data_IF_914263412147
#
_entry.id   IF_914263412147
#
_cell.length_a   1.000
_cell.length_b   1.000
_cell.length_c   1.000
_cell.angle_alpha   90.00
_cell.angle_beta   90.00
_cell.angle_gamma   90.00
#
_symmetry.space_group_name_H-M   'P 1'
#
loop_
_entity.id
_entity.type
_entity.pdbx_description
1 polymer ?
#
# COMPACT_ATOMS: atom_id res chain seq x y z
N UNK A 1 10.93 -28.81 61.10
CA UNK A 1 11.25 -29.76 59.73
C UNK A 1 9.90 -29.47 58.44
N UNK A 2 8.67 -30.90 58.74
CA UNK A 2 7.63 -30.55 57.80
C UNK A 2 7.33 -29.13 57.43
N UNK A 3 6.54 -28.63 58.85
CA UNK A 3 6.00 -26.82 58.28
C UNK A 3 6.72 -26.22 58.24
N UNK A 4 8.28 -25.96 58.73
CA UNK A 4 9.03 -25.00 57.66
C UNK A 4 9.19 -24.98 56.32
N UNK A 5 9.51 -26.32 55.76
CA UNK A 5 9.47 -26.90 54.10
C UNK A 5 7.92 -26.28 53.52
N UNK A 6 7.27 -26.38 54.27
CA UNK A 6 5.72 -26.09 54.08
C UNK A 6 5.32 -24.72 53.61
N UNK A 7 6.14 -24.14 54.47
CA UNK A 7 5.82 -22.45 54.89
C UNK A 7 7.32 -22.11 53.83
N UNK A 8 8.22 -22.26 53.12
CA UNK A 8 9.32 -22.01 52.21
C UNK A 8 8.19 -22.12 50.81
N UNK A 9 7.74 -23.59 50.74
CA UNK A 9 7.03 -23.90 49.85
C UNK A 9 5.93 -22.82 49.17
N UNK A 10 5.09 -22.26 50.33
CA UNK A 10 3.95 -21.24 49.93
C UNK A 10 4.66 -19.58 49.95
N UNK A 11 5.92 -19.37 50.50
CA UNK A 11 6.85 -18.45 50.14
C UNK A 11 7.32 -18.13 48.74
N UNK A 12 7.74 -19.09 48.26
CA UNK A 12 8.07 -19.68 46.84
C UNK A 12 6.74 -19.36 46.03
N UNK A 13 5.85 -20.50 45.94
CA UNK A 13 4.71 -20.01 45.22
C UNK A 13 3.83 -18.57 45.37
N UNK A 14 3.87 -17.99 46.47
CA UNK A 14 3.21 -16.66 46.51
C UNK A 14 4.37 -15.64 46.01
N UNK A 15 5.95 -15.46 45.90
CA UNK A 15 6.04 -14.89 44.78
C UNK A 15 6.20 -14.95 43.17
N UNK A 16 5.95 -16.67 42.84
CA UNK A 16 5.69 -16.26 41.67
C UNK A 16 4.35 -16.18 41.51
N UNK A 17 3.61 -16.09 41.90
CA UNK A 17 2.20 -15.78 41.66
C UNK A 17 2.71 -13.89 41.53
N UNK A 18 2.98 -13.47 42.18
CA UNK A 18 3.44 -11.91 41.68
C UNK A 18 4.23 -11.25 40.66
N UNK A 19 5.34 -12.54 40.33
CA UNK A 19 5.84 -11.92 39.38
C UNK A 19 4.63 -12.41 38.07
N UNK A 20 3.82 -13.65 38.26
CA UNK A 20 2.55 -13.78 37.48
C UNK A 20 1.67 -12.14 36.92
N UNK A 21 1.89 -11.75 37.86
CA UNK A 21 0.90 -10.50 38.27
C UNK A 21 1.60 -9.15 37.50
N UNK A 22 3.07 -8.99 37.83
CA UNK A 22 3.34 -8.00 36.85
C UNK A 22 3.56 -8.06 35.75
N UNK A 23 3.90 -9.79 35.39
CA UNK A 23 3.87 -10.01 34.07
C UNK A 23 2.34 -9.64 33.01
N UNK A 24 1.48 -9.77 33.60
CA UNK A 24 -0.14 -10.30 33.18
C UNK A 24 -0.07 -8.59 33.06
N UNK A 25 0.11 -7.70 33.58
CA UNK A 25 0.18 -5.98 34.12
C UNK A 25 0.96 -5.49 32.45
N UNK A 26 2.26 -5.68 31.92
CA UNK A 26 2.98 -6.10 30.99
C UNK A 26 2.33 -6.10 29.95
N UNK A 27 1.89 -7.67 29.88
CA UNK A 27 0.38 -8.33 28.31
C UNK A 27 -0.59 -7.35 28.18
N UNK A 28 -1.25 -6.77 29.42
CA UNK A 28 -2.28 -5.76 29.04
C UNK A 28 -2.02 -4.58 28.55
N UNK A 29 -0.68 -4.25 29.41
CA UNK A 29 -0.56 -2.57 28.70
C UNK A 29 0.06 -3.02 27.11
N UNK A 30 0.91 -3.78 26.51
CA UNK A 30 1.51 -4.03 25.83
C UNK A 30 0.27 -4.52 24.39
N UNK A 31 -0.95 -5.08 24.74
CA UNK A 31 -2.32 -5.37 24.40
C UNK A 31 -3.22 -3.83 23.95
N UNK A 32 -3.28 -3.30 24.82
CA UNK A 32 -3.77 -1.54 24.63
C UNK A 32 -2.61 -0.92 23.85
N UNK A 33 -1.32 -0.82 23.63
CA UNK A 33 -0.80 -0.12 22.82
C UNK A 33 -0.67 -0.94 21.10
N UNK A 34 -0.98 -2.06 20.95
CA UNK A 34 -0.99 -2.87 19.62
C UNK A 34 -2.50 -2.70 19.36
N UNK A 35 -3.70 -2.29 20.09
CA UNK A 35 -4.74 -2.04 19.63
C UNK A 35 -4.75 -0.80 18.98
N UNK A 36 -4.15 0.16 19.51
CA UNK A 36 -3.81 1.56 18.79
C UNK A 36 -3.00 1.62 17.80
N UNK A 37 -2.02 0.85 17.69
CA UNK A 37 -1.46 0.10 16.59
C UNK A 37 -2.19 0.03 15.30
N UNK A 38 -3.19 -0.90 16.08
CA UNK A 38 -4.40 -1.85 14.59
C UNK A 38 -4.72 -0.57 14.37
N UNK A 39 -5.89 0.24 15.39
CA UNK A 39 -6.47 1.21 14.80
C UNK A 39 -5.91 2.53 13.50
N UNK A 40 -4.33 2.97 13.95
CA UNK A 40 -3.46 3.67 13.36
C UNK A 40 -3.44 2.86 12.07
N UNK A 41 -3.09 1.56 12.12
CA UNK A 41 -2.99 1.46 10.58
C UNK A 41 -4.31 1.01 10.02
N UNK A 42 -5.52 0.71 10.43
CA UNK A 42 -6.95 1.09 9.87
C UNK A 42 -6.72 2.47 8.98
N UNK A 43 -6.62 3.75 10.05
CA UNK A 43 -7.14 4.70 9.38
C UNK A 43 -5.33 5.16 8.22
N UNK A 44 -4.70 4.65 8.35
CA UNK A 44 -3.62 4.83 7.12
C UNK A 44 -4.20 4.10 6.05
N UNK A 45 -4.39 3.06 5.86
CA UNK A 45 -4.81 2.08 5.15
C UNK A 45 -6.06 2.72 4.38
N UNK A 46 -7.17 3.34 4.94
CA UNK A 46 -8.27 3.65 4.40
C UNK A 46 -7.91 4.91 3.80
N UNK A 47 -6.53 6.30 4.21
CA UNK A 47 -6.25 7.06 3.82
C UNK A 47 -5.70 6.64 2.46
N UNK A 48 -4.86 5.73 2.25
CA UNK A 48 -3.81 5.20 1.25
C UNK A 48 -5.06 4.83 -0.27
N UNK A 49 -6.15 4.06 0.70
CA UNK A 49 -7.25 3.70 -0.76
C UNK A 49 -7.65 4.74 -1.16
N UNK A 50 -8.11 5.95 -0.50
CA UNK A 50 -8.51 6.92 -0.86
C UNK A 50 -7.35 7.49 -1.99
N UNK A 51 -6.52 8.26 -1.45
CA UNK A 51 -5.44 8.42 -2.70
C UNK A 51 -5.25 7.75 -3.99
N UNK A 52 -5.50 6.42 -3.72
CA UNK A 52 -4.97 5.49 -4.86
C UNK A 52 -6.41 5.25 -5.58
N UNK A 53 -7.46 5.82 -4.95
CA UNK A 53 -9.28 5.96 -5.71
C UNK A 53 -9.03 7.35 -6.81
N UNK A 54 -8.02 8.45 -6.14
CA UNK A 54 -7.80 9.47 -6.92
C UNK A 54 -7.08 8.87 -7.82
N UNK A 55 -6.45 8.40 -7.52
CA UNK A 55 -5.18 8.37 -8.82
C UNK A 55 -5.80 7.84 -10.03
N UNK A 56 -6.73 6.23 -9.89
CA UNK A 56 -7.95 5.79 -10.92
C UNK A 56 -8.37 6.58 -12.00
N UNK A 57 -9.01 7.71 -11.25
CA UNK A 57 -9.67 9.01 -11.62
C UNK A 57 -8.88 9.70 -12.48
N UNK A 58 -7.45 10.36 -11.89
CA UNK A 58 -6.61 10.72 -12.34
C UNK A 58 -6.09 10.17 -14.04
N UNK A 59 -6.04 8.81 -14.25
CA UNK A 59 -5.78 8.19 -15.37
C UNK A 59 -7.14 8.43 -16.07
N UNK A 60 -7.99 7.89 -15.73
CA UNK A 60 -9.27 8.05 -16.38
C UNK A 60 -9.31 8.96 -17.07
N UNK A 61 -9.41 10.49 -16.46
CA UNK A 61 -9.58 11.72 -17.38
C UNK A 61 -8.25 12.14 -18.00
N UNK A 62 -6.55 11.36 -17.81
CA UNK A 62 -5.68 11.30 -18.98
C UNK A 62 -5.98 10.25 -19.73
N UNK A 63 -6.73 9.25 -19.93
CA UNK A 63 -7.34 8.89 -21.15
C UNK A 63 -8.49 9.25 -21.66
N UNK A 64 -8.98 10.29 -21.00
CA UNK A 64 -10.31 10.98 -21.91
C UNK A 64 -9.31 11.68 -22.24
N UNK A 65 -8.90 12.84 -22.43
CA UNK A 65 -7.82 13.80 -23.16
C UNK A 65 -6.72 13.29 -23.96
N UNK A 66 -6.62 11.77 -24.06
CA UNK A 66 -5.70 11.54 -24.86
C UNK A 66 -6.63 11.08 -25.60
N UNK A 67 -7.49 10.70 -26.17
CA UNK A 67 -8.53 10.45 -26.87
C UNK A 67 -9.10 11.39 -27.85
N UNK A 68 -9.39 12.32 -26.78
CA UNK A 68 -9.77 13.94 -27.31
C UNK A 68 -8.55 14.64 -28.17
N UNK A 69 -7.46 14.60 -27.93
CA UNK A 69 -6.04 15.40 -28.79
C UNK A 69 -5.78 14.15 -30.06
N UNK A 70 -6.05 12.94 -29.72
CA UNK A 70 -6.06 11.88 -30.93
C UNK A 70 -7.12 12.12 -31.65
N UNK A 71 -7.92 12.09 -31.78
CA UNK A 71 -9.44 12.72 -32.80
C UNK A 71 -8.65 14.06 -33.07
N UNK A 72 -8.57 14.66 -32.83
CA UNK A 72 -7.87 16.67 -33.35
C UNK A 72 -6.59 16.26 -34.22
N UNK A 73 -5.75 15.45 -33.82
CA UNK A 73 -4.82 15.14 -34.61
C UNK A 73 -4.94 14.14 -35.73
N UNK A 74 -6.08 13.39 -35.65
CA UNK A 74 -6.19 12.98 -36.68
C UNK A 74 -7.20 13.60 -37.94
N UNK A 75 -8.27 14.48 -37.37
CA UNK A 75 -8.65 15.63 -38.20
C UNK A 75 -7.51 16.28 -38.79
N UNK A 76 -6.25 16.61 -38.12
CA UNK A 76 -4.78 17.46 -38.72
C UNK A 76 -4.19 16.50 -39.79
N UNK A 77 -4.30 15.27 -40.15
CA UNK A 77 -4.07 14.83 -40.63
C UNK A 77 -5.14 14.66 -42.00
N UNK A 78 -6.04 13.90 -41.77
CA UNK A 78 -7.49 14.67 -43.09
C UNK A 78 -6.82 16.13 -43.49
N UNK A 79 -6.99 16.69 -42.67
CA UNK A 79 -6.82 18.27 -43.25
C UNK A 79 -5.39 18.45 -44.09
N UNK A 80 -4.73 17.94 -43.78
CA UNK A 80 -3.03 18.12 -44.51
C UNK A 80 -2.98 16.90 -45.64
N UNK A 81 -3.72 15.99 -46.05
CA UNK A 81 -4.29 15.49 -46.82
C UNK A 81 -5.21 15.72 -47.72
N UNK A 82 -6.16 16.39 -47.77
CA UNK A 82 -6.48 17.41 -49.18
C UNK A 82 -5.94 18.14 -49.36
N UNK A 83 -4.98 19.22 -48.19
CA UNK A 83 -4.12 20.22 -48.71
C UNK A 83 -3.11 19.35 -49.74
N UNK A 84 -2.55 18.47 -49.42
CA UNK A 84 -1.90 17.42 -50.53
C UNK A 84 -1.99 17.61 -51.81
N UNK A 85 -3.45 16.91 -51.75
CA UNK A 85 -4.43 16.94 -53.01
C UNK A 85 -4.39 18.36 -53.90
N UNK A 86 -4.56 19.37 -53.62
CA UNK A 86 -4.51 20.85 -53.81
C UNK A 86 -2.99 21.50 -54.30
N UNK A 87 -2.10 20.61 -53.68
CA UNK A 87 -1.20 21.24 -53.85
C UNK A 87 -0.62 20.12 -55.41
N UNK A 88 -0.87 19.11 -55.63
CA UNK A 88 -0.24 18.63 -56.78
C UNK A 88 -1.28 19.05 -57.82
N UNK A 89 -2.71 19.51 -57.59
CA UNK A 89 -3.47 20.27 -58.84
C UNK A 89 -2.45 21.88 -58.99
N UNK A 90 -2.08 22.33 -57.99
CA UNK A 90 -1.58 23.51 -58.20
C UNK A 90 -0.16 23.39 -59.21
N UNK A 91 0.50 22.50 -58.54
CA UNK A 91 1.82 22.34 -59.47
C UNK A 91 1.81 21.73 -60.82
N UNK A 92 0.68 20.76 -61.30
CA UNK A 92 -0.29 20.55 -62.42
C UNK A 92 -0.47 21.75 -63.56
N UNK A 93 -1.18 22.58 -62.92
CA UNK A 93 -1.42 23.59 -63.67
C UNK A 93 -0.26 24.71 -64.10
N UNK A 94 1.21 24.62 -62.86
CA UNK A 94 1.91 25.70 -63.10
C UNK A 94 2.42 24.84 -64.05
N UNK A 95 2.78 23.30 -64.11
CA UNK A 95 3.47 22.78 -65.12
C UNK A 95 2.77 23.23 -66.72
N UNK A 96 1.55 23.08 -66.49
CA UNK A 96 0.45 23.12 -67.64
C UNK A 96 0.52 25.06 -68.58
N UNK A 97 0.93 25.45 -67.15
CA UNK A 97 1.25 27.38 -67.59
C UNK A 97 2.48 27.58 -68.32
N UNK A 98 3.68 26.80 -67.59
CA UNK A 98 4.88 26.68 -68.32
C UNK A 98 5.22 26.29 -69.59
N UNK A 99 4.23 25.14 -69.87
CA UNK A 99 4.24 24.66 -71.41
C UNK A 99 3.50 25.88 -72.42
N UNK A 100 2.38 26.57 -71.87
CA UNK A 100 1.47 27.02 -72.71
C UNK A 100 2.62 28.38 -72.75
N UNK A 101 3.33 29.07 -72.08
CA UNK A 101 4.06 30.24 -71.69
C UNK A 101 5.54 29.61 -73.09
N UNK A 102 5.96 28.85 -72.80
CA UNK A 102 7.24 28.23 -73.81
C UNK A 102 6.00 28.04 -75.38
N UNK A 103 5.12 27.47 -75.75
CA UNK A 103 4.48 27.60 -76.57
C UNK A 103 4.01 29.17 -77.53
N UNK A 104 3.92 30.29 -76.58
CA UNK A 104 3.64 31.23 -76.92
C UNK A 104 4.76 32.31 -77.06
N UNK A 105 6.47 31.88 -76.27
CA UNK A 105 7.22 32.04 -76.72
C UNK A 105 8.37 31.87 -78.14
N UNK A 106 7.30 30.41 -78.39
CA UNK A 106 7.98 29.72 -79.87
C UNK A 106 6.86 30.27 -80.72
N UNK A 107 5.70 30.75 -80.76
CA UNK A 107 5.34 30.95 -81.48
C UNK A 107 5.41 32.87 -81.86
N UNK A 108 5.58 33.82 -80.90
CA UNK A 108 6.72 34.93 -80.78
C UNK A 108 7.65 35.13 -81.24
N UNK A 109 8.12 33.93 -81.13
CA UNK A 109 9.47 34.11 -82.04
C UNK A 109 9.22 34.11 -83.57
N UNK A 110 8.27 33.43 -84.14
CA UNK A 110 7.89 32.87 -85.48
C UNK A 110 7.50 33.94 -86.28
N UNK A 111 6.86 35.00 -85.47
CA UNK A 111 6.41 36.25 -85.63
C UNK A 111 7.21 37.52 -85.86
N UNK A 112 8.24 37.17 -85.52
CA UNK A 112 9.53 38.16 -85.82
C UNK A 112 8.81 39.34 -85.11
N UNK A 113 9.64 40.74 -85.87
CA UNK A 113 9.39 42.17 -85.46
C UNK A 113 8.05 42.29 -84.38
N UNK A 114 7.41 41.92 -85.28
CA UNK A 114 5.48 41.66 -84.60
C UNK A 114 5.39 41.39 -83.26
N UNK A 115 6.29 40.23 -83.24
CA UNK A 115 6.14 39.06 -81.77
C UNK A 115 6.80 39.59 -80.68
N UNK A 116 7.56 40.62 -80.57
CA UNK A 116 8.40 40.94 -79.89
C UNK A 116 7.93 41.24 -78.12
N UNK A 117 6.88 42.05 -78.26
CA UNK A 117 6.28 41.87 -77.18
C UNK A 117 5.55 40.96 -76.78
N UNK A 118 4.84 39.97 -77.71
CA UNK A 118 4.59 38.68 -76.79
C UNK A 118 5.51 37.69 -76.30
N UNK A 119 6.84 37.60 -76.96
CA UNK A 119 8.48 36.82 -76.54
C UNK A 119 8.44 37.46 -75.03
N UNK A 120 8.48 38.75 -74.87
CA UNK A 120 8.80 38.99 -73.04
C UNK A 120 7.59 38.69 -72.46
N UNK A 121 6.52 38.74 -73.18
CA UNK A 121 5.03 38.45 -71.92
C UNK A 121 5.19 36.81 -71.51
N UNK A 122 5.52 35.67 -72.49
CA UNK A 122 5.77 34.75 -72.61
C UNK A 122 6.62 34.29 -71.52
N UNK A 123 7.64 34.75 -71.89
CA UNK A 123 9.13 34.29 -70.87
C UNK A 123 8.91 35.06 -69.53
N UNK A 124 8.14 35.94 -69.11
CA UNK A 124 7.39 36.42 -67.84
C UNK A 124 6.10 35.35 -67.07
N UNK A 125 5.20 34.94 -67.83
CA UNK A 125 4.87 33.64 -67.44
C UNK A 125 5.51 32.93 -67.25
N UNK A 126 6.61 32.00 -68.26
CA UNK A 126 7.03 30.92 -67.99
C UNK A 126 7.94 31.23 -66.45
N UNK A 127 8.61 31.80 -66.43
CA UNK A 127 9.45 32.24 -65.00
C UNK A 127 8.49 32.14 -63.33
N UNK A 128 7.27 33.21 -64.12
CA UNK A 128 6.30 32.81 -62.97
C UNK A 128 5.86 31.37 -62.32
N UNK A 129 5.65 30.75 -63.64
CA UNK A 129 4.62 29.43 -63.53
C UNK A 129 6.29 28.22 -63.03
N UNK A 130 7.69 28.35 -63.58
CA UNK A 130 8.92 27.70 -63.10
C UNK A 130 8.99 28.18 -61.22
N UNK A 131 8.34 29.90 -60.88
CA UNK A 131 8.89 30.21 -59.23
C UNK A 131 7.62 28.89 -58.84
N UNK A 132 6.37 28.91 -58.99
CA UNK A 132 5.13 29.02 -58.68
C UNK A 132 5.24 27.37 -58.47
N UNK A 133 5.28 26.26 -59.22
CA UNK A 133 5.80 25.10 -59.39
C UNK A 133 7.02 24.81 -57.94
N UNK A 134 8.32 25.60 -57.74
CA UNK A 134 9.38 25.29 -56.58
C UNK A 134 8.56 25.76 -55.59
N UNK A 135 7.30 26.66 -55.37
CA UNK A 135 7.11 26.53 -54.09
C UNK A 135 6.16 25.86 -53.78
N UNK A 136 5.40 24.92 -54.72
CA UNK A 136 4.43 24.22 -54.67
C UNK A 136 5.31 22.83 -54.16
N UNK A 137 6.01 22.39 -54.36
CA UNK A 137 7.42 21.11 -54.34
C UNK A 137 7.38 21.44 -53.04
N UNK A 138 7.89 22.86 -52.41
CA UNK A 138 8.44 23.18 -51.32
C UNK A 138 7.08 22.68 -49.81
N UNK A 139 5.84 23.46 -50.22
CA UNK A 139 4.89 23.53 -49.55
C UNK A 139 4.51 21.54 -49.44
N UNK A 140 4.59 20.87 -50.49
CA UNK A 140 4.48 19.64 -50.75
C UNK A 140 5.36 18.33 -49.54
N UNK A 141 6.85 18.80 -49.80
CA UNK A 141 7.87 18.33 -48.46
C UNK A 141 7.41 18.77 -47.15
N UNK A 142 6.62 20.34 -46.92
CA UNK A 142 5.92 20.30 -45.53
C UNK A 142 4.70 19.84 -45.32
N UNK A 143 3.81 19.38 -46.02
CA UNK A 143 2.64 18.72 -46.00
C UNK A 143 3.19 17.20 -45.67
N UNK A 144 4.22 16.36 -46.41
CA UNK A 144 4.44 15.20 -46.23
C UNK A 144 5.34 14.79 -44.89
N UNK A 145 6.05 16.18 -44.11
CA UNK A 145 6.50 16.22 -43.16
C UNK A 145 5.12 16.13 -41.72
N UNK A 146 4.53 17.25 -42.62
CA UNK A 146 3.57 17.06 -41.04
C UNK A 146 2.17 15.92 -41.07
N UNK A 147 2.10 15.15 -42.21
CA UNK A 147 1.82 13.54 -42.52
C UNK A 147 2.35 12.96 -41.46
N UNK A 148 3.84 12.68 -41.45
CA UNK A 148 4.31 12.00 -40.84
C UNK A 148 4.52 12.09 -39.23
N UNK A 149 4.63 13.62 -38.76
CA UNK A 149 4.47 13.86 -37.57
C UNK A 149 2.91 13.65 -36.90
N UNK A 150 2.08 13.79 -37.63
CA UNK A 150 0.42 13.43 -36.99
C UNK A 150 0.34 11.85 -37.03
N UNK A 151 0.71 11.18 -37.78
CA UNK A 151 0.76 10.07 -37.82
C UNK A 151 2.14 8.91 -36.37
N UNK A 152 3.11 9.69 -36.11
CA UNK A 152 3.52 9.37 -35.27
C UNK A 152 2.85 9.61 -34.38
N UNK A 153 2.20 11.33 -34.12
CA UNK A 153 1.59 11.55 -32.70
C UNK A 153 0.36 10.43 -32.48
N UNK A 154 -0.54 9.90 -33.47
CA UNK A 154 -1.38 8.73 -33.33
C UNK A 154 -0.77 7.76 -32.56
N UNK A 155 0.02 7.44 -32.93
CA UNK A 155 0.78 6.08 -32.81
C UNK A 155 1.20 6.24 -31.62
N UNK A 156 1.87 7.12 -30.42
CA UNK A 156 2.50 7.78 -29.55
C UNK A 156 1.13 7.71 -29.09
N UNK A 157 0.12 8.28 -28.83
CA UNK A 157 -1.47 8.17 -28.01
C UNK A 157 -1.84 7.33 -27.88
N UNK A 158 -1.79 6.39 -28.83
CA UNK A 158 -1.91 4.94 -28.46
C UNK A 158 -1.07 3.92 -27.63
N UNK A 159 -0.13 4.06 -27.84
CA UNK A 159 1.01 3.49 -26.65
C UNK A 159 0.82 4.17 -25.15
N UNK A 160 1.01 5.29 -24.92
CA UNK A 160 0.30 6.27 -24.08
C UNK A 160 -1.08 5.85 -23.46
N UNK A 161 -1.99 5.54 -24.04
CA UNK A 161 -3.10 4.82 -23.41
C UNK A 161 -2.96 3.67 -23.26
N UNK A 162 -2.55 3.01 -23.63
CA UNK A 162 -2.12 1.39 -23.08
C UNK A 162 -1.52 1.53 -21.79
N UNK A 163 -0.04 2.48 -21.86
CA UNK A 163 0.52 2.96 -20.41
C UNK A 163 -0.22 3.13 -19.67
N UNK A 164 -1.56 4.32 -19.80
CA UNK A 164 -2.51 4.84 -18.62
C UNK A 164 -3.46 3.59 -18.08
N UNK A 165 -3.79 2.92 -18.99
CA UNK A 165 -4.62 1.78 -18.50
C UNK A 165 -3.51 0.73 -17.75
N UNK A 166 -2.32 0.42 -18.08
CA UNK A 166 -1.59 -0.26 -17.48
C UNK A 166 -1.41 0.18 -15.64
N UNK A 167 -1.50 1.47 -15.67
CA UNK A 167 -0.92 2.72 -14.39
C UNK A 167 -2.45 2.40 -13.82
N UNK A 168 -3.79 2.42 -14.51
CA UNK A 168 -5.25 2.12 -13.61
C UNK A 168 -5.32 1.04 -12.74
N UNK A 169 -4.87 -0.04 -13.24
CA UNK A 169 -5.11 -1.58 -12.65
C UNK A 169 -3.68 -2.13 -12.11
N UNK A 170 -2.86 -0.98 -12.10
CA UNK A 170 -1.42 -1.49 -11.06
C UNK A 170 -2.33 -0.47 -9.63
N UNK A 171 -2.75 0.53 -9.67
CA UNK A 171 -3.50 1.31 -8.71
C UNK A 171 -4.58 0.33 -8.08
N UNK A 172 -5.09 0.05 -8.81
CA UNK A 172 -6.63 -0.20 -8.39
C UNK A 172 -6.05 -1.62 -7.91
N UNK A 173 -5.33 -2.38 -8.28
CA UNK A 173 -4.37 -3.64 -7.50
C UNK A 173 -3.93 -2.86 -5.40
N UNK A 174 -3.16 -2.28 -6.06
CA UNK A 174 -2.25 -1.14 -4.73
C UNK A 174 -3.99 -1.33 -4.15
N UNK A 175 -5.29 -0.42 -4.36
CA UNK A 175 -5.99 -0.56 -3.93
C UNK A 175 -6.77 -1.40 -3.05
N UNK A 176 -6.51 -3.03 -3.67
CA UNK A 176 -7.05 -4.46 -2.98
C UNK A 176 -6.60 -4.87 -1.69
N UNK A 177 -4.96 -4.76 -2.01
CA UNK A 177 -3.91 -4.44 -0.69
C UNK A 177 -4.14 -4.06 0.06
N UNK A 178 -4.47 -2.80 -0.04
CA UNK A 178 -4.63 -1.62 1.33
C UNK A 178 -6.56 -2.28 1.61
N UNK A 179 -6.81 -2.68 1.39
CA UNK A 179 -8.40 -2.82 1.56
C UNK A 179 -8.52 -4.69 2.45
N UNK A 180 -7.36 -5.24 1.93
CA UNK A 180 -6.93 -6.47 2.93
C UNK A 180 -6.04 -5.86 4.12
N UNK A 181 -5.12 -5.15 3.95
CA UNK A 181 -4.40 -4.23 5.07
C UNK A 181 -5.52 -3.85 5.84
N UNK A 182 -6.61 -3.17 5.77
CA UNK A 182 -7.84 -2.33 6.69
C UNK A 182 -8.59 -4.05 7.33
N UNK A 183 -8.71 -4.62 6.65
CA UNK A 183 -9.47 -6.20 7.31
C UNK A 183 -8.44 -6.64 8.07
N UNK A 184 -7.47 -7.44 7.80
CA UNK A 184 -6.68 -7.26 8.97
C UNK A 184 -5.98 -6.66 9.99
N UNK A 185 -5.90 -5.31 10.06
CA UNK A 185 -6.03 -4.64 11.36
C UNK A 185 -7.05 -4.61 11.89
N UNK A 186 -8.17 -4.51 11.11
CA UNK A 186 -9.53 -4.58 12.02
C UNK A 186 -9.50 -6.30 13.29
N UNK A 187 -9.48 -7.15 12.40
CA UNK A 187 -8.85 -8.48 12.70
C UNK A 187 -8.14 -8.82 14.15
N UNK A 188 -7.24 -7.79 13.97
CA UNK A 188 -6.17 -7.38 14.66
C UNK A 188 -6.74 -7.28 16.02
N UNK A 189 -7.19 -5.83 16.04
CA UNK A 189 -7.70 -4.84 17.30
C UNK A 189 -8.53 -6.21 17.94
N UNK A 190 -9.85 -6.99 17.15
CA UNK A 190 -10.37 -7.85 17.95
C UNK A 190 -9.17 -9.19 18.85
N UNK A 191 -8.53 -9.43 18.36
CA UNK A 191 -7.94 -10.59 18.53
C UNK A 191 -6.98 -9.85 19.97
N UNK A 192 -6.64 -8.54 19.79
CA UNK A 192 -5.75 -7.47 20.96
C UNK A 192 -6.67 -7.32 21.84
N UNK A 193 -8.01 -7.07 21.79
CA UNK A 193 -9.35 -7.31 22.92
C UNK A 193 -9.65 -8.66 24.02
N UNK A 194 -9.26 -9.81 22.89
CA UNK A 194 -9.81 -11.30 23.41
C UNK A 194 -8.42 -11.20 24.56
N UNK A 195 -7.18 -10.87 23.82
CA UNK A 195 -5.66 -10.87 25.04
C UNK A 195 -6.30 -9.99 25.77
N UNK A 196 -6.50 -8.62 25.83
CA UNK A 196 -6.75 -7.87 27.33
C UNK A 196 -7.57 -8.64 28.08
N UNK A 197 -8.74 -8.94 27.64
CA UNK A 197 -9.47 -9.56 28.34
C UNK A 197 -9.21 -11.04 29.12
N UNK A 198 -8.67 -11.77 28.78
CA UNK A 198 -8.06 -13.07 29.08
C UNK A 198 -6.89 -12.22 30.07
N UNK A 199 -6.08 -11.10 30.46
CA UNK A 199 -5.31 -10.94 31.07
C UNK A 199 -5.87 -10.57 32.08
N UNK A 200 -7.05 -9.84 31.64
CA UNK A 200 -8.13 -9.33 33.25
C UNK A 200 -8.01 -10.55 33.73
N UNK A 201 -8.81 -11.61 33.04
CA UNK A 201 -9.18 -12.60 34.12
C UNK A 201 -8.01 -13.33 34.80
N UNK A 202 -7.15 -13.90 33.72
CA UNK A 202 -5.47 -14.10 34.34
C UNK A 202 -5.49 -13.18 36.19
N UNK A 203 -5.32 -12.00 35.98
CA UNK A 203 -4.77 -11.06 36.83
C UNK A 203 -5.61 -11.09 38.26
N UNK A 204 -7.16 -11.54 38.04
CA UNK A 204 -7.98 -11.93 38.70
C UNK A 204 -7.86 -13.28 39.65
N UNK A 205 -7.61 -14.45 39.15
CA UNK A 205 -7.15 -15.54 39.17
C UNK A 205 -5.87 -15.30 40.37
N UNK A 206 -4.66 -14.63 39.76
CA UNK A 206 -3.87 -14.74 40.03
C UNK A 206 -3.77 -13.70 41.93
N UNK A 207 -4.97 -13.12 41.91
CA UNK A 207 -4.83 -11.88 42.95
C UNK A 207 -5.50 -12.65 44.40
N UNK A 208 -6.65 -14.15 43.54
CA UNK A 208 -7.25 -15.36 44.25
C UNK A 208 -6.03 -16.32 44.93
N UNK A 209 -5.48 -16.48 44.28
CA UNK A 209 -4.62 -17.27 44.83
C UNK A 209 -3.30 -17.09 46.00
N UNK A 210 -2.90 -16.14 45.64
CA UNK A 210 -2.70 -15.00 46.20
C UNK A 210 -3.21 -15.08 47.99
N UNK A 211 -4.30 -14.47 48.11
CA UNK A 211 -5.15 -14.38 49.02
C UNK A 211 -5.19 -15.88 49.76
N UNK A 212 -5.48 -17.10 48.81
CA UNK A 212 -5.44 -18.62 49.13
C UNK A 212 -4.17 -18.73 49.74
N UNK A 213 -3.02 -17.95 49.21
CA UNK A 213 -1.53 -18.82 49.95
C UNK A 213 -1.56 -17.98 51.20
N UNK A 214 -1.95 -16.76 51.04
CA UNK A 214 -1.93 -16.25 52.57
C UNK A 214 -2.90 -16.85 53.84
N UNK A 215 -3.72 -17.52 53.36
CA UNK A 215 -5.17 -18.04 54.03
C UNK A 215 -3.93 -19.45 54.42
N UNK A 216 -3.20 -20.56 53.67
CA UNK A 216 -2.46 -21.76 54.15
C UNK A 216 -1.33 -21.41 54.41
N UNK A 217 -0.78 -20.31 54.76
CA UNK A 217 0.13 -19.51 55.53
C UNK A 217 -0.21 -19.90 56.87
N UNK A 218 -0.79 -18.98 56.98
CA UNK A 218 -1.70 -19.17 57.64
C UNK A 218 -1.89 -20.42 59.10
N UNK A 219 -3.25 -21.10 58.23
CA UNK A 219 -2.87 -23.00 58.43
C UNK A 219 -1.95 -23.36 58.97
N UNK A 220 -0.72 -23.03 58.22
CA UNK A 220 0.45 -23.55 58.24
C UNK A 220 1.39 -23.44 59.50
N UNK A 221 1.65 -22.55 59.73
CA UNK A 221 1.67 -22.04 61.44
C UNK A 221 0.77 -22.33 62.80
N UNK A 222 -0.23 -22.18 62.69
CA UNK A 222 -1.23 -22.78 63.45
C UNK A 222 -1.17 -24.21 63.73
N UNK A 223 -0.90 -25.01 62.56
CA UNK A 223 -0.66 -26.37 62.66
C UNK A 223 0.08 -26.98 63.46
N UNK A 224 1.64 -25.71 62.59
CA UNK A 224 2.50 -25.57 63.35
C UNK A 224 3.23 -25.87 64.98
N UNK A 225 1.85 -24.81 65.03
CA UNK A 225 1.98 -24.40 66.48
C UNK A 225 0.93 -25.47 67.24
N UNK A 226 0.08 -26.07 66.89
CA UNK A 226 -0.45 -27.38 67.58
C UNK A 226 0.61 -28.33 67.67
N UNK A 227 1.41 -28.94 66.78
CA UNK A 227 2.24 -29.88 66.53
C UNK A 227 2.87 -29.41 67.82
N UNK A 228 3.62 -28.37 68.00
CA UNK A 228 4.28 -28.48 68.78
C UNK A 228 4.10 -28.65 70.60
N UNK A 229 2.88 -28.08 70.46
CA UNK A 229 1.81 -27.78 71.75
C UNK A 229 1.59 -29.38 72.53
N UNK A 230 1.06 -30.08 71.05
CA UNK A 230 0.98 -32.31 71.36
C UNK A 230 2.12 -32.45 71.51
N UNK A 231 3.44 -32.12 71.07
CA UNK A 231 4.77 -32.75 71.76
C UNK A 231 5.16 -32.50 72.60
N UNK A 232 4.63 -31.07 73.58
CA UNK A 232 5.44 -30.67 74.82
C UNK A 232 3.74 -31.52 75.67
N UNK A 233 2.92 -31.59 75.37
CA UNK A 233 1.92 -32.40 75.97
C UNK A 233 2.39 -34.06 76.01
N UNK A 234 3.03 -34.44 75.23
CA UNK A 234 3.47 -35.99 75.14
C UNK A 234 4.88 -36.11 75.58
N UNK A 235 5.69 -35.20 75.81
CA UNK A 235 6.43 -35.19 76.60
C UNK A 235 6.26 -34.43 78.19
N UNK A 236 5.28 -34.50 78.59
CA UNK A 236 4.91 -34.12 79.60
C UNK A 236 4.13 -35.33 80.41
N UNK A 237 3.16 -35.93 79.33
CA UNK A 237 2.82 -37.48 79.66
C UNK A 237 4.00 -38.81 79.71
N UNK A 238 5.04 -38.69 79.17
CA UNK A 238 5.84 -39.79 79.29
C UNK A 238 6.76 -39.47 80.33
N UNK A 239 6.84 -38.34 81.15
CA UNK A 239 7.67 -37.95 82.62
C UNK A 239 6.38 -38.36 83.44
N UNK A 240 5.61 -38.20 83.34
CA UNK A 240 4.55 -38.62 84.78
C UNK A 240 4.23 -40.24 84.03
N UNK A 241 4.48 -40.86 83.66
CA UNK A 241 4.39 -42.06 83.05
C UNK A 241 5.44 -42.79 84.02
N UNK A 242 6.68 -42.04 83.56
CA UNK A 242 8.29 -42.44 83.96
C UNK A 242 8.20 -42.11 85.56
N UNK A 243 7.57 -41.37 86.08
CA UNK A 243 7.31 -40.93 87.58
C UNK A 243 6.66 -41.72 88.48
N UNK A 244 5.16 -42.49 87.64
CA UNK A 244 4.55 -43.27 88.08
C UNK A 244 4.95 -44.69 88.29
N UNK A 245 6.03 -45.12 87.01
CA UNK A 245 7.13 -46.32 86.96
C UNK A 245 7.77 -46.34 88.38
N UNK A 246 8.72 -45.57 88.37
CA UNK A 246 9.63 -45.14 89.65
C UNK A 246 8.72 -45.34 90.85
N UNK A 247 7.74 -44.43 91.19
CA UNK A 247 6.62 -45.02 92.21
C UNK A 247 6.52 -46.12 92.98
N UNK A 248 5.96 -47.20 91.59
CA UNK A 248 5.66 -48.52 91.65
C UNK A 248 6.70 -49.39 91.62
N UNK A 249 8.12 -48.71 91.41
CA UNK A 249 9.30 -50.18 91.37
C UNK A 249 9.42 -49.62 92.86
N UNK A 250 9.34 -48.82 93.57
CA UNK A 250 9.46 -48.98 95.03
C UNK A 250 8.67 -50.01 95.91
N UNK A 251 7.45 -50.52 95.14
CA UNK A 251 6.68 -51.24 95.92
C UNK A 251 7.10 -53.21 95.08
N UNK A 252 7.86 -53.09 94.45
CA UNK A 252 8.58 -54.68 94.18
C UNK A 252 9.10 -55.41 95.58
N UNK A 253 8.03 -56.58 95.89
CA UNK A 253 8.99 -57.32 97.06
C UNK A 253 10.32 -57.89 96.12
N UNK A 254 11.33 -58.14 96.38
CA UNK A 254 12.14 -58.48 96.33
C UNK A 254 11.91 -60.16 96.42
N UNK A 255 11.95 -60.87 95.43
CA UNK A 255 12.33 -61.87 94.76
C UNK A 255 13.46 -62.61 95.08
#
# INVERSE_FOLDING_TARGET
EAAEHQAQQITSASAAINEIAVSIDEVSKNSAESADVAQRSVQIAAKGAEVVRQTIQGMDSIRDQIQETSKRIKRLGESSQEIGSIIELINDISEQTNILALNAAIQAASAGEAGRGFAVVADEVQRLAERASNATKRIETLVQTIQADTNEAVSSMEQTTAEVVAGARLAEDAGLALGEIEKVSNDLADLIQNISEAARQQSAAATNISATMNVIQEITSQTSMGASQTAESIGNLAQLAADLRRSVADFKLPG
#
